data_IF_412606660613
#
_entry.id   IF_412606660613
#
_cell.length_a   1.000
_cell.length_b   1.000
_cell.length_c   1.000
_cell.angle_alpha   90.00
_cell.angle_beta   90.00
_cell.angle_gamma   90.00
#
_symmetry.space_group_name_H-M   'P 1'
#
loop_
_entity.id
_entity.type
_entity.pdbx_description
1 polymer ?
#
# COMPACT_ATOMS: atom_id res chain seq x y z
N UNK A 1 -17.43 4.17 4.93
CA UNK A 1 -16.63 5.05 4.98
C UNK A 1 -15.71 5.67 5.71
N UNK A 2 -14.76 5.98 5.97
CA UNK A 2 -13.07 6.56 6.20
C UNK A 2 -13.62 6.84 7.82
N UNK A 3 -13.38 6.13 8.36
CA UNK A 3 -12.98 5.93 10.23
C UNK A 3 -11.90 6.89 10.86
N UNK A 4 -12.02 7.71 11.59
CA UNK A 4 -10.86 7.99 12.35
C UNK A 4 -10.93 7.99 13.38
N UNK A 5 -9.55 7.14 13.81
CA UNK A 5 -9.60 6.78 15.13
C UNK A 5 -9.34 7.23 16.02
N UNK A 6 -8.45 8.03 16.31
CA UNK A 6 -8.24 9.50 17.32
C UNK A 6 -8.46 10.88 16.51
N UNK A 7 -9.99 11.19 16.81
CA UNK A 7 -10.33 12.46 16.08
C UNK A 7 -9.17 14.06 16.32
N UNK A 8 -9.00 14.01 17.35
CA UNK A 8 -8.00 15.21 17.69
C UNK A 8 -6.61 15.63 16.66
N UNK A 9 -6.50 14.22 15.84
CA UNK A 9 -4.87 13.43 15.02
C UNK A 9 -4.84 14.76 13.99
N UNK A 10 -6.12 14.82 13.04
CA UNK A 10 -5.61 16.05 12.51
C UNK A 10 -5.75 17.62 12.59
N UNK A 11 -6.38 17.68 13.81
CA UNK A 11 -5.86 19.55 14.57
C UNK A 11 -4.49 19.33 14.73
N UNK A 12 -4.00 17.97 15.06
CA UNK A 12 -2.74 18.05 16.00
C UNK A 12 -1.90 18.25 14.59
N UNK A 13 -1.73 17.45 13.43
CA UNK A 13 -1.33 17.38 12.18
C UNK A 13 -1.77 18.64 11.44
N UNK A 14 -2.80 19.38 11.73
CA UNK A 14 -2.80 20.54 11.28
C UNK A 14 -1.96 22.25 11.84
N UNK A 15 -1.74 21.86 13.31
CA UNK A 15 -1.04 22.87 14.09
C UNK A 15 0.35 22.40 13.70
N UNK A 16 0.96 21.37 13.74
CA UNK A 16 2.09 20.72 13.42
C UNK A 16 2.58 21.09 12.18
N UNK A 17 1.67 21.03 10.98
CA UNK A 17 2.33 22.00 10.15
C UNK A 17 3.00 23.32 9.76
N UNK A 18 1.42 23.97 10.80
CA UNK A 18 1.63 25.37 11.09
C UNK A 18 3.08 25.86 11.61
N UNK A 19 3.31 25.11 12.88
CA UNK A 19 3.89 25.48 13.56
C UNK A 19 5.24 25.19 12.87
N UNK A 20 5.73 23.79 12.30
CA UNK A 20 7.24 23.42 12.20
C UNK A 20 6.45 22.71 10.81
N UNK A 21 6.77 23.36 10.11
CA UNK A 21 6.39 22.85 8.44
C UNK A 21 7.43 22.27 7.38
N UNK A 22 6.97 21.01 6.98
CA UNK A 22 8.03 19.84 6.70
C UNK A 22 8.58 20.59 4.91
N UNK A 23 9.38 19.83 4.74
CA UNK A 23 10.12 19.96 3.34
C UNK A 23 9.17 20.87 2.32
N UNK A 24 9.38 21.78 1.90
CA UNK A 24 7.75 22.41 0.61
C UNK A 24 8.71 22.78 -0.39
N UNK A 25 8.21 22.45 -1.88
CA UNK A 25 8.63 22.71 -2.99
C UNK A 25 7.75 24.24 -3.75
N UNK A 26 8.08 25.38 -3.79
CA UNK A 26 7.63 26.24 -4.56
C UNK A 26 7.99 26.23 -5.70
N UNK A 27 6.81 25.93 -6.91
CA UNK A 27 7.38 25.86 -8.39
C UNK A 27 6.70 27.09 -9.11
N UNK A 28 7.47 27.09 -9.99
CA UNK A 28 7.07 28.12 -11.16
C UNK A 28 6.45 28.98 -11.52
N UNK A 29 4.81 28.18 -11.59
CA UNK A 29 3.75 27.93 -11.37
C UNK A 29 2.87 28.99 -10.47
N UNK A 30 3.89 29.22 -9.10
CA UNK A 30 3.19 29.47 -7.86
C UNK A 30 2.65 28.64 -7.29
N UNK A 31 2.62 27.34 -7.66
CA UNK A 31 2.01 25.93 -6.44
C UNK A 31 3.40 25.66 -5.50
N UNK A 32 2.58 25.59 -4.25
CA UNK A 32 3.69 24.97 -3.44
C UNK A 32 2.89 23.51 -3.01
N UNK A 33 3.80 22.67 -3.69
CA UNK A 33 4.12 21.00 -2.98
C UNK A 33 4.59 20.80 -1.57
N UNK A 34 3.51 20.40 -0.87
CA UNK A 34 3.95 19.72 0.79
C UNK A 34 4.14 18.10 0.86
N UNK A 35 6.02 18.19 1.61
CA UNK A 35 6.22 16.82 1.78
C UNK A 35 4.75 16.48 2.79
N UNK A 36 4.39 15.33 2.67
CA UNK A 36 2.95 14.71 3.58
C UNK A 36 3.49 14.14 4.38
N UNK A 37 2.73 14.31 5.90
CA UNK A 37 3.34 14.06 7.24
C UNK A 37 2.05 12.45 7.24
N UNK A 38 2.92 11.26 6.90
CA UNK A 38 1.99 10.09 7.07
C UNK A 38 2.95 9.26 8.51
N UNK A 39 4.13 9.57 9.78
CA UNK A 39 3.88 8.90 10.72
C UNK A 39 2.87 9.48 11.26
N UNK A 40 2.09 8.99 11.87
CA UNK A 40 0.89 8.85 13.17
C UNK A 40 1.04 8.11 14.02
N UNK A 41 2.23 7.09 13.74
CA UNK A 41 2.27 6.12 15.32
C UNK A 41 1.43 4.87 15.04
N UNK A 42 1.16 4.11 15.74
CA UNK A 42 0.93 2.62 15.88
C UNK A 42 -0.53 3.42 16.42
N UNK A 43 -1.66 2.43 15.67
CA UNK A 43 -2.64 2.43 15.92
C UNK A 43 -2.96 1.72 17.30
N UNK A 44 -3.36 2.62 18.61
CA UNK A 44 -3.36 2.31 20.00
C UNK A 44 -4.74 1.34 19.95
N UNK A 45 -5.61 1.42 19.06
CA UNK A 45 -7.15 0.33 19.19
C UNK A 45 -7.07 -0.07 17.72
N UNK A 46 -8.11 -1.38 17.47
CA UNK A 46 -8.22 -2.10 16.59
C UNK A 46 -9.47 -1.22 15.67
N UNK A 47 -9.26 -0.55 14.96
CA UNK A 47 -10.62 0.44 14.59
C UNK A 47 -11.29 -0.21 13.29
N UNK A 48 -12.10 -1.03 13.96
CA UNK A 48 -13.51 -1.49 13.33
C UNK A 48 -13.09 -2.73 12.43
N UNK A 49 -13.73 -2.76 11.02
CA UNK A 49 -14.35 -3.42 10.47
C UNK A 49 -13.64 -3.27 9.44
N UNK A 50 -12.49 -3.98 8.51
CA UNK A 50 -11.46 -4.48 7.63
C UNK A 50 -12.59 -4.22 6.72
N UNK A 51 -12.38 -2.77 5.91
CA UNK A 51 -12.94 -2.75 4.47
C UNK A 51 -11.75 -2.65 3.25
N UNK A 52 -11.85 -3.49 2.00
CA UNK A 52 -11.20 -3.75 1.41
C UNK A 52 -11.90 -2.67 0.73
N UNK A 53 -10.91 -1.81 -0.32
CA UNK A 53 -10.65 -0.78 -0.68
C UNK A 53 -9.89 -0.56 -2.18
N UNK A 54 -9.74 0.13 -3.70
CA UNK A 54 -9.01 0.28 -4.41
C UNK A 54 -9.32 -1.29 -5.60
N UNK A 55 -10.31 -0.66 -6.00
CA UNK A 55 -10.44 -2.00 -7.06
C UNK A 55 -10.26 -1.62 -8.20
N UNK A 56 -9.09 -0.79 -8.53
CA UNK A 56 -9.02 -0.20 -10.18
C UNK A 56 -8.25 -1.03 -11.19
N UNK A 57 -7.50 -2.49 -10.10
CA UNK A 57 -6.98 -4.01 -11.14
C UNK A 57 -8.17 -4.96 -10.97
N UNK A 58 -9.10 -4.85 -10.34
CA UNK A 58 -9.97 -5.73 -10.52
C UNK A 58 -10.36 -6.43 -11.51
N UNK A 59 -9.78 -7.93 -11.32
CA UNK A 59 -10.64 -8.21 -12.90
C UNK A 59 -11.07 -9.48 -12.44
N UNK A 60 -12.24 -10.09 -13.58
CA UNK A 60 -13.29 -11.20 -13.00
C UNK A 60 -11.78 -12.91 -13.08
N UNK A 61 -12.28 -13.59 -12.39
CA UNK A 61 -11.50 -14.34 -11.72
C UNK A 61 -12.71 -15.58 -12.82
N UNK A 62 -13.34 -15.51 -13.71
CA UNK A 62 -13.96 -16.54 -14.43
C UNK A 62 -13.32 -17.52 -15.99
N UNK A 63 -12.12 -16.54 -15.88
CA UNK A 63 -10.85 -16.83 -17.14
C UNK A 63 -9.13 -16.73 -16.48
N UNK A 64 -8.53 -17.21 -16.64
CA UNK A 64 -7.06 -17.12 -16.24
C UNK A 64 -6.70 -15.70 -16.79
N UNK A 65 -6.23 -15.03 -15.84
CA UNK A 65 -5.45 -13.74 -16.50
C UNK A 65 -4.08 -13.53 -16.38
N UNK A 66 -3.78 -12.79 -17.42
CA UNK A 66 -1.99 -12.18 -17.15
C UNK A 66 -2.02 -11.00 -17.20
N UNK A 67 -0.51 -10.80 -17.02
CA UNK A 67 0.02 -9.43 -16.56
C UNK A 67 0.56 -9.60 -15.23
N UNK A 68 0.93 -8.22 -14.88
CA UNK A 68 1.36 -7.83 -13.01
C UNK A 68 0.45 -6.62 -12.78
N UNK A 69 0.13 -7.36 -11.72
CA UNK A 69 -0.75 -6.37 -10.82
C UNK A 69 -0.42 -6.63 -9.36
N UNK A 70 -0.37 -7.70 -9.23
CA UNK A 70 0.48 -8.08 -7.50
C UNK A 70 1.49 -7.31 -7.18
N UNK A 71 1.58 -6.37 -6.00
CA UNK A 71 3.13 -5.67 -5.62
C UNK A 71 4.14 -6.75 -5.45
N UNK A 72 5.60 -6.57 -5.24
CA UNK A 72 6.68 -7.26 -5.96
C UNK A 72 6.30 -8.92 -4.64
N UNK A 73 6.63 -8.08 -3.37
CA UNK A 73 6.71 -8.60 -2.05
C UNK A 73 5.35 -9.72 -1.94
N UNK A 74 4.09 -9.87 -2.39
CA UNK A 74 3.03 -10.00 -2.34
C UNK A 74 2.67 -11.10 -3.28
N UNK A 75 3.59 -10.99 -4.70
CA UNK A 75 3.18 -11.74 -5.75
C UNK A 75 3.36 -13.35 -5.91
N UNK A 76 2.18 -13.75 -6.16
CA UNK A 76 2.03 -15.24 -6.33
C UNK A 76 2.86 -15.77 -7.54
N UNK A 77 3.10 -17.10 -7.14
CA UNK A 77 4.11 -17.93 -8.08
C UNK A 77 3.83 -17.80 -9.48
N UNK A 78 3.13 -18.49 -9.73
CA UNK A 78 2.24 -18.25 -11.01
C UNK A 78 1.76 -17.07 -12.11
N UNK A 79 2.36 -15.48 -10.86
CA UNK A 79 2.22 -14.57 -11.62
C UNK A 79 3.37 -14.37 -11.80
N UNK A 80 4.68 -14.53 -10.73
CA UNK A 80 5.84 -14.59 -11.66
C UNK A 80 6.58 -15.06 -12.80
N UNK A 81 5.89 -16.18 -12.90
CA UNK A 81 6.43 -17.55 -14.11
C UNK A 81 5.01 -17.00 -15.00
N UNK A 82 4.38 -16.14 -15.18
CA UNK A 82 3.17 -15.55 -16.62
C UNK A 82 2.93 -17.21 -16.79
N UNK A 83 2.07 -17.90 -15.58
CA UNK A 83 1.92 -19.48 -15.69
C UNK A 83 -0.17 -18.89 -16.09
N UNK A 84 -0.29 -17.69 -15.72
CA UNK A 84 -1.87 -17.18 -16.10
C UNK A 84 -2.19 -17.39 -14.35
N UNK A 85 -2.93 -16.47 -14.06
CA UNK A 85 -3.55 -16.35 -12.52
C UNK A 85 -5.04 -16.69 -12.40
N UNK A 86 -5.76 -16.48 -11.54
CA UNK A 86 -6.87 -16.74 -11.00
C UNK A 86 -6.93 -16.32 -9.77
N UNK A 87 -8.01 -16.23 -8.69
CA UNK A 87 -8.45 -16.65 -7.69
C UNK A 87 -7.17 -16.57 -6.23
N UNK A 88 -6.81 -18.17 -7.33
CA UNK A 88 -5.22 -18.26 -6.09
C UNK A 88 -4.01 -17.22 -5.60
N UNK A 89 -4.23 -16.50 -6.70
CA UNK A 89 -2.74 -15.59 -6.47
C UNK A 89 -3.86 -14.19 -5.35
N UNK A 90 -4.96 -14.10 -5.08
CA UNK A 90 -5.29 -13.19 -4.46
C UNK A 90 -5.44 -13.91 -2.83
N UNK A 91 -5.62 -15.42 -2.80
CA UNK A 91 -5.24 -16.26 -1.33
C UNK A 91 -4.16 -16.06 -1.20
N UNK A 92 -3.18 -16.00 -2.16
CA UNK A 92 -1.67 -16.12 -2.13
C UNK A 92 -1.16 -14.89 -1.59
N UNK A 93 -1.47 -13.31 -2.03
CA UNK A 93 -1.66 -12.52 -1.34
C UNK A 93 -1.92 -11.92 0.19
N UNK A 94 -3.43 -12.98 0.17
CA UNK A 94 -3.65 -12.37 1.63
C UNK A 94 -2.77 -13.18 2.71
N UNK A 95 -2.69 -14.48 2.35
CA UNK A 95 -1.51 -15.41 3.14
C UNK A 95 -0.05 -14.53 3.09
N UNK A 96 -0.12 -13.97 2.64
CA UNK A 96 1.49 -13.25 2.61
C UNK A 96 1.40 -11.89 3.93
N UNK A 97 0.77 -11.52 3.45
CA UNK A 97 0.18 -9.63 4.09
C UNK A 97 -0.31 -10.78 5.98
N UNK A 98 -1.23 -11.40 5.70
CA UNK A 98 -1.22 -12.57 7.52
C UNK A 98 -0.18 -12.75 7.93
N UNK A 99 0.86 -13.42 7.31
CA UNK A 99 2.43 -13.82 7.95
C UNK A 99 2.90 -12.18 8.51
N UNK A 100 3.58 -11.59 7.63
CA UNK A 100 3.36 -10.32 8.07
C UNK A 100 3.26 -9.40 9.08
N UNK A 101 2.09 -9.55 9.13
CA UNK A 101 0.99 -8.49 10.10
C UNK A 101 1.28 -9.47 11.67
N UNK A 102 1.36 -11.12 11.51
CA UNK A 102 1.58 -12.07 12.59
C UNK A 102 2.64 -11.88 13.41
N UNK A 103 3.77 -12.09 12.48
CA UNK A 103 5.31 -12.49 12.61
C UNK A 103 6.00 -10.59 12.95
N UNK A 104 4.97 -9.89 13.01
CA UNK A 104 6.01 -8.48 12.85
C UNK A 104 7.30 -8.29 11.90
N UNK A 105 7.43 -9.40 11.03
CA UNK A 105 8.83 -9.28 9.73
C UNK A 105 8.21 -9.98 8.79
N UNK A 106 8.69 -9.46 7.22
CA UNK A 106 7.76 -9.89 6.19
C UNK A 106 9.35 -11.39 5.88
N UNK A 107 7.39 -11.99 5.37
CA UNK A 107 8.02 -13.29 4.32
C UNK A 107 8.88 -13.20 3.71
N UNK A 108 8.47 -12.33 2.86
CA UNK A 108 9.58 -12.44 1.92
C UNK A 108 10.42 -11.22 1.74
N UNK A 109 11.67 -11.34 1.55
CA UNK A 109 12.28 -9.72 1.33
C UNK A 109 12.80 -9.00 0.20
N UNK A 110 12.39 -7.75 -0.01
CA UNK A 110 12.53 -7.01 -0.76
C UNK A 110 14.62 -7.54 -1.78
N UNK A 111 14.79 -8.11 -2.67
CA UNK A 111 15.76 -7.79 -3.34
C UNK A 111 16.33 -6.69 -3.21
N UNK A 112 17.21 -6.25 -3.29
CA UNK A 112 17.67 -4.80 -3.32
C UNK A 112 17.71 -3.98 -4.90
N UNK A 113 17.01 -3.25 -4.76
CA UNK A 113 16.65 -1.82 -5.89
C UNK A 113 17.64 -2.00 -6.85
N UNK A 114 18.77 -1.69 -6.38
CA UNK A 114 20.44 -1.44 -6.71
C UNK A 114 20.70 -2.40 -7.61
N UNK A 115 19.86 -3.40 -7.88
CA UNK A 115 20.03 -4.27 -8.92
C UNK A 115 18.41 -4.12 -10.17
N UNK A 116 17.52 -3.22 -10.01
CA UNK A 116 16.71 -3.05 -10.63
C UNK A 116 16.37 -1.29 -10.55
N UNK A 117 17.58 -0.84 -10.74
CA UNK A 117 17.45 0.42 -10.52
C UNK A 117 16.37 1.45 -11.91
N UNK A 118 15.02 1.34 -12.48
CA UNK A 118 13.90 2.10 -13.35
C UNK A 118 13.05 2.31 -12.58
N UNK A 119 12.12 1.14 -12.27
CA UNK A 119 10.66 1.81 -12.00
C UNK A 119 10.37 1.24 -10.66
N UNK A 120 9.51 2.29 -10.33
CA UNK A 120 8.54 1.96 -8.80
C UNK A 120 9.30 2.86 -7.23
N UNK A 121 9.41 4.19 -7.58
CA UNK A 121 9.07 5.19 -6.38
C UNK A 121 7.41 5.34 -6.20
N UNK A 122 7.59 5.20 -5.37
CA UNK A 122 6.32 5.48 -4.64
C UNK A 122 4.75 4.21 -4.57
N UNK A 123 4.89 3.49 -3.68
CA UNK A 123 3.91 3.81 -2.35
C UNK A 123 3.88 2.62 -1.50
N UNK A 124 4.51 3.16 -0.05
CA UNK A 124 4.48 3.02 0.92
C UNK A 124 2.83 2.83 1.51
N UNK A 125 2.03 2.10 0.93
CA UNK A 125 0.73 1.32 1.22
C UNK A 125 0.44 0.20 0.78
N UNK A 126 0.04 -0.55 1.76
CA UNK A 126 -0.26 -1.96 1.89
C UNK A 126 -1.34 -2.13 1.37
N UNK A 127 -1.66 -2.32 0.07
CA UNK A 127 -2.71 -2.21 -0.63
C UNK A 127 -2.96 -4.22 -1.20
N UNK A 128 -3.54 -4.75 -0.87
CA UNK A 128 -4.21 -5.89 -1.64
C UNK A 128 -5.27 -5.68 -2.80
N UNK A 129 -4.78 -6.05 -4.15
CA UNK A 129 -5.50 -5.67 -5.27
C UNK A 129 -6.09 -7.39 -5.11
N UNK A 130 -7.56 -7.39 -5.27
CA UNK A 130 -8.66 -8.77 -5.22
C UNK A 130 -9.23 -8.89 -6.58
N UNK A 131 -9.26 -9.74 -7.18
CA UNK A 131 -9.88 -10.65 -7.41
C UNK A 131 -11.35 -10.29 -7.26
N UNK A 132 -12.65 -10.06 -7.85
CA UNK A 132 -13.73 -10.13 -7.77
C UNK A 132 -14.92 -11.27 -8.74
#
# INVERSE_FOLDING_TARGET
>A
MIKIEDPPILEESARDEYEHPLPQKSCSDGRTIYLSRNDFGISEETTGIIQITDFDLSVRGNKPNRGCFQAEIYRAPEVILDAGYSYSADIWSLGVMLWDDLEGKKLFKDVDPLQVQEAIQRHNHCTIELQL
#
